data_IF_350877356269
#
_entry.id   IF_350877356269
#
_cell.length_a   1.000
_cell.length_b   1.000
_cell.length_c   1.000
_cell.angle_alpha   90.00
_cell.angle_beta   90.00
_cell.angle_gamma   90.00
#
_symmetry.space_group_name_H-M   'P 1'
#
loop_
_entity.id
_entity.type
_entity.pdbx_description
1 polymer ?
#
# COMPACT_ATOMS: atom_id res chain seq x y z
N UNK A 1 -2.41 -3.29 8.81
CA UNK A 1 -1.83 -3.26 7.40
C UNK A 1 -2.69 -4.78 7.15
N UNK A 2 -3.15 -5.84 7.78
CA UNK A 2 -4.22 -7.04 7.49
C UNK A 2 -5.38 -6.88 7.47
N UNK A 3 -6.29 -5.80 8.09
CA UNK A 3 -7.77 -5.35 7.65
C UNK A 3 -7.61 -4.74 6.70
N UNK A 4 -6.47 -3.92 6.01
CA UNK A 4 -6.75 -2.54 4.77
C UNK A 4 -6.86 -3.66 3.73
N UNK A 5 -5.76 -4.86 3.32
CA UNK A 5 -5.48 -5.81 2.46
C UNK A 5 -6.59 -6.44 2.51
N UNK A 6 -7.22 -6.90 3.16
CA UNK A 6 -8.28 -7.85 3.45
C UNK A 6 -9.68 -7.38 2.90
N UNK A 7 -10.04 -5.67 2.85
CA UNK A 7 -11.04 -5.35 2.55
C UNK A 7 -10.95 -4.58 1.23
N UNK A 8 -9.74 -4.34 0.51
CA UNK A 8 -9.59 -4.37 -0.72
C UNK A 8 -9.24 -4.96 -1.86
N UNK A 9 -8.81 -6.41 -1.12
CA UNK A 9 -9.04 -8.16 -1.99
C UNK A 9 -10.68 -8.21 -1.88
N UNK A 10 -11.42 -7.95 -0.57
CA UNK A 10 -12.61 -8.05 -0.90
C UNK A 10 -13.67 -7.02 -1.48
N UNK A 11 -13.31 -6.11 -1.91
CA UNK A 11 -13.98 -4.96 -2.37
C UNK A 11 -13.31 -5.28 -3.97
N UNK A 12 -12.09 -5.39 -4.12
CA UNK A 12 -11.64 -5.63 -5.95
C UNK A 12 -12.27 -7.29 -6.46
N UNK A 13 -12.81 -8.37 -5.19
CA UNK A 13 -13.34 -9.43 -5.72
C UNK A 13 -14.98 -9.30 -6.44
N UNK A 14 -15.43 -8.72 -5.36
CA UNK A 14 -16.98 -8.13 -5.53
C UNK A 14 -17.21 -7.12 -7.38
N UNK A 15 -16.60 -6.26 -7.16
CA UNK A 15 -16.47 -5.63 -8.59
C UNK A 15 -15.67 -6.48 -9.76
N UNK A 16 -15.20 -7.17 -9.44
CA UNK A 16 -14.38 -8.49 -10.80
C UNK A 16 -16.00 -9.31 -10.80
N UNK A 17 -16.88 -10.19 -9.91
CA UNK A 17 -17.69 -10.71 -9.74
C UNK A 17 -18.86 -10.19 -10.41
N UNK A 18 -19.41 -8.38 -10.19
CA UNK A 18 -20.32 -7.94 -10.50
C UNK A 18 -20.07 -7.80 -12.14
N UNK A 19 -18.92 -7.40 -12.57
CA UNK A 19 -18.43 -7.23 -13.86
C UNK A 19 -18.82 -8.86 -14.74
N UNK A 20 -17.80 -9.97 -14.04
CA UNK A 20 -18.24 -11.10 -14.57
C UNK A 20 -19.75 -11.76 -14.54
N UNK A 21 -20.53 -11.28 -13.67
CA UNK A 21 -22.00 -11.72 -14.04
C UNK A 21 -22.69 -11.05 -14.88
N UNK A 22 -22.09 -9.63 -15.33
CA UNK A 22 -22.83 -9.02 -16.20
C UNK A 22 -22.55 -9.60 -17.45
N UNK A 23 -21.29 -10.27 -17.55
CA UNK A 23 -20.88 -10.78 -18.83
C UNK A 23 -21.14 -12.14 -19.15
N UNK A 24 -21.80 -12.69 -18.20
CA UNK A 24 -22.00 -14.63 -18.23
C UNK A 24 -23.26 -14.56 -18.57
N UNK A 25 -24.20 -13.87 -18.33
CA UNK A 25 -25.66 -14.30 -18.90
C UNK A 25 -25.88 -14.38 -20.48
N UNK A 26 -25.07 -14.02 -20.76
CA UNK A 26 -25.87 -12.82 -22.71
C UNK A 26 -25.55 -13.71 -23.84
N UNK A 27 -24.95 -14.99 -23.96
CA UNK A 27 -24.87 -15.85 -25.01
C UNK A 27 -25.42 -16.53 -25.18
N UNK A 28 -26.31 -17.73 -24.52
CA UNK A 28 -27.18 -18.58 -24.93
C UNK A 28 -28.84 -18.53 -24.88
N UNK A 29 -29.15 -17.48 -24.08
CA UNK A 29 -30.60 -16.58 -24.06
C UNK A 29 -30.76 -16.02 -25.44
N UNK A 30 -30.17 -15.34 -25.93
CA UNK A 30 -30.25 -13.92 -26.75
C UNK A 30 -30.39 -15.51 -28.46
N UNK A 31 -29.88 -16.34 -28.64
CA UNK A 31 -30.27 -17.49 -29.95
C UNK A 31 -31.76 -17.65 -29.80
N UNK A 32 -32.24 -17.70 -28.89
CA UNK A 32 -33.75 -18.33 -28.63
C UNK A 32 -34.69 -17.11 -29.08
N UNK A 33 -34.25 -15.57 -28.78
CA UNK A 33 -35.27 -14.80 -28.53
C UNK A 33 -35.05 -14.46 -30.54
N UNK A 34 -33.87 -14.64 -31.01
CA UNK A 34 -33.58 -14.10 -32.49
C UNK A 34 -34.65 -15.15 -33.47
N UNK A 35 -34.54 -16.74 -32.70
CA UNK A 35 -35.85 -17.06 -33.61
C UNK A 35 -37.36 -17.06 -33.05
N UNK A 36 -37.18 -17.05 -32.26
CA UNK A 36 -38.78 -16.47 -31.83
C UNK A 36 -39.06 -14.83 -32.24
N UNK A 37 -38.12 -14.06 -32.24
CA UNK A 37 -38.32 -13.09 -33.54
C UNK A 37 -38.81 -13.67 -34.98
N UNK A 38 -38.65 -14.16 -35.52
CA UNK A 38 -38.19 -14.81 -36.95
C UNK A 38 -39.76 -14.99 -36.95
N UNK A 39 -40.33 -16.36 -35.85
CA UNK A 39 -41.77 -17.01 -36.21
C UNK A 39 -42.70 -15.89 -35.92
N UNK A 40 -42.46 -15.07 -34.75
CA UNK A 40 -43.40 -13.92 -34.92
C UNK A 40 -43.40 -13.03 -36.26
N UNK A 41 -42.37 -12.54 -37.02
CA UNK A 41 -42.17 -12.17 -38.21
C UNK A 41 -43.17 -12.63 -38.99
N UNK A 42 -43.22 -14.19 -39.13
CA UNK A 42 -43.43 -14.80 -40.00
C UNK A 42 -45.25 -14.68 -39.63
N UNK A 43 -45.34 -15.10 -38.45
CA UNK A 43 -46.79 -14.64 -38.00
C UNK A 43 -47.45 -13.45 -38.48
N UNK A 44 -46.75 -12.38 -38.24
CA UNK A 44 -47.52 -11.26 -38.47
C UNK A 44 -47.27 -11.05 -40.15
N UNK A 45 -46.47 -11.23 -41.10
CA UNK A 45 -46.47 -11.24 -42.64
C UNK A 45 -47.73 -12.64 -42.87
N UNK A 46 -48.05 -13.57 -42.58
CA UNK A 46 -49.61 -14.60 -42.61
C UNK A 46 -50.56 -13.95 -41.86
N UNK A 47 -50.77 -12.93 -41.25
CA UNK A 47 -51.79 -11.73 -40.90
C UNK A 47 -51.97 -10.75 -41.45
N UNK A 48 -50.84 -10.53 -42.86
CA UNK A 48 -50.99 -9.25 -43.16
C UNK A 48 -50.45 -7.88 -42.51
N UNK A 49 -50.05 -7.77 -41.71
CA UNK A 49 -49.00 -7.00 -40.41
C UNK A 49 -47.91 -6.82 -41.42
N UNK A 50 -47.59 -6.16 -42.53
CA UNK A 50 -46.44 -5.75 -42.40
C UNK A 50 -45.87 -4.92 -41.57
N UNK A 51 -46.17 -4.27 -40.76
CA UNK A 51 -45.59 -2.93 -39.78
C UNK A 51 -45.41 -3.76 -38.33
N UNK A 52 -45.74 -5.00 -37.90
CA UNK A 52 -45.00 -5.50 -37.03
C UNK A 52 -44.07 -6.89 -37.08
N UNK A 53 -44.24 -6.87 -38.67
CA UNK A 53 -42.77 -7.96 -39.46
C UNK A 53 -41.81 -7.57 -39.51
N UNK A 54 -41.57 -5.63 -39.72
CA UNK A 54 -40.41 -5.08 -39.80
C UNK A 54 -39.76 -5.18 -38.58
N UNK A 55 -40.80 -4.79 -37.88
CA UNK A 55 -40.07 -4.27 -35.95
C UNK A 55 -39.34 -5.51 -35.96
N UNK A 56 -40.26 -6.76 -36.21
CA UNK A 56 -39.22 -7.67 -35.77
C UNK A 56 -38.07 -8.41 -36.13
N UNK A 57 -38.08 -8.01 -37.76
CA UNK A 57 -37.01 -8.56 -38.43
C UNK A 57 -35.17 -7.14 -38.27
N UNK A 58 -36.17 -5.77 -37.62
CA UNK A 58 -35.18 -4.74 -37.28
C UNK A 58 -34.36 -5.08 -36.29
N UNK A 59 -35.57 -5.70 -35.27
CA UNK A 59 -35.32 -5.99 -33.83
C UNK A 59 -34.10 -7.17 -34.11
N UNK A 60 -34.35 -8.16 -34.88
CA UNK A 60 -33.06 -9.18 -35.09
C UNK A 60 -31.76 -8.40 -35.05
N UNK A 61 -32.04 -7.47 -36.14
CA UNK A 61 -30.60 -6.73 -36.87
C UNK A 61 -30.32 -6.36 -35.69
N UNK A 62 -30.73 -5.20 -34.82
CA UNK A 62 -30.02 -4.67 -34.12
C UNK A 62 -29.21 -5.07 -33.01
N UNK A 63 -30.02 -6.74 -32.19
CA UNK A 63 -29.58 -7.90 -31.57
C UNK A 63 -28.25 -8.29 -32.06
N UNK A 64 -28.26 -8.87 -33.39
CA UNK A 64 -26.98 -9.32 -34.30
C UNK A 64 -25.83 -8.08 -34.87
N UNK A 65 -25.94 -6.71 -34.95
CA UNK A 65 -25.23 -5.57 -35.35
C UNK A 65 -23.75 -6.02 -34.88
N UNK A 66 -23.62 -5.86 -33.36
CA UNK A 66 -21.94 -6.04 -32.73
C UNK A 66 -22.09 -6.92 -32.52
N UNK A 67 -22.80 -8.23 -32.80
CA UNK A 67 -22.13 -9.44 -32.93
C UNK A 67 -21.14 -10.38 -33.79
N UNK A 68 -20.31 -10.86 -33.49
CA UNK A 68 -19.78 -11.74 -34.67
C UNK A 68 -20.63 -12.49 -35.56
N UNK A 69 -19.59 -12.46 -36.72
CA UNK A 69 -20.69 -13.01 -38.10
C UNK A 69 -20.77 -14.00 -38.25
N UNK A 70 -22.18 -14.46 -38.57
CA UNK A 70 -22.91 -15.96 -38.34
C UNK A 70 -23.32 -16.54 -39.34
N UNK A 71 -23.81 -17.28 -39.43
CA UNK A 71 -25.13 -17.93 -40.76
C UNK A 71 -26.07 -17.17 -40.01
N UNK A 72 -26.40 -17.39 -38.83
CA UNK A 72 -27.66 -16.37 -37.68
C UNK A 72 -27.72 -14.97 -38.38
N UNK A 73 -27.01 -14.09 -38.39
CA UNK A 73 -26.52 -13.12 -39.05
C UNK A 73 -26.97 -12.76 -40.83
N UNK A 74 -26.50 -13.77 -41.29
CA UNK A 74 -26.94 -13.86 -42.46
C UNK A 74 -28.30 -13.94 -42.93
N UNK A 75 -28.83 -14.83 -42.59
CA UNK A 75 -29.83 -15.16 -41.60
C UNK A 75 -30.91 -14.20 -41.94
N UNK A 76 -30.21 -13.27 -41.24
CA UNK A 76 -31.42 -11.95 -41.01
C UNK A 76 -31.53 -10.69 -41.46
N UNK A 77 -30.27 -10.84 -42.33
CA UNK A 77 -30.27 -9.84 -43.51
C UNK A 77 -31.44 -10.50 -44.80
N UNK A 78 -30.53 -11.39 -44.97
CA UNK A 78 -31.42 -12.37 -45.74
C UNK A 78 -32.95 -12.12 -45.80
N UNK A 79 -33.65 -12.32 -44.44
CA UNK A 79 -34.93 -12.82 -44.39
C UNK A 79 -35.50 -10.53 -44.57
N UNK A 80 -34.54 -9.60 -43.84
CA UNK A 80 -35.36 -8.62 -43.94
C UNK A 80 -35.17 -7.90 -45.48
N UNK A 81 -34.34 -8.14 -46.21
CA UNK A 81 -33.91 -8.14 -47.26
C UNK A 81 -35.47 -8.78 -48.33
N UNK A 82 -35.13 -9.51 -48.75
CA UNK A 82 -36.83 -10.21 -48.57
C UNK A 82 -38.13 -9.86 -48.79
N UNK A 83 -38.11 -9.26 -46.92
CA UNK A 83 -39.03 -8.37 -47.11
C UNK A 83 -39.20 -7.14 -47.74
N UNK A 84 -38.52 -6.60 -48.04
CA UNK A 84 -38.12 -5.36 -48.42
C UNK A 84 -38.38 -5.44 -50.02
N UNK A 85 -37.99 -6.72 -50.71
CA UNK A 85 -37.86 -6.66 -51.79
C UNK A 85 -39.24 -6.85 -52.05
N UNK A 86 -40.16 -7.72 -51.34
CA UNK A 86 -42.18 -8.16 -51.62
C UNK A 86 -42.46 -7.25 -51.30
N UNK A 87 -42.53 -5.91 -50.52
CA UNK A 87 -43.44 -4.68 -50.35
C UNK A 87 -42.47 -3.90 -51.62
N UNK A 88 -41.61 -3.82 -52.53
CA UNK A 88 -41.00 -2.96 -53.69
C UNK A 88 -40.08 -1.99 -53.20
N UNK A 89 -39.20 -2.40 -51.88
CA UNK A 89 -38.38 -1.64 -51.03
C UNK A 89 -36.92 -1.78 -51.50
N UNK A 90 -36.86 -2.14 -53.12
CA UNK A 90 -35.68 -2.98 -53.90
C UNK A 90 -34.48 -2.30 -53.82
N UNK A 91 -34.25 -0.76 -53.07
CA UNK A 91 -32.92 -0.41 -52.53
C UNK A 91 -32.39 -0.61 -51.34
N UNK A 92 -33.19 -0.84 -50.37
CA UNK A 92 -33.42 -1.48 -48.87
C UNK A 92 -32.91 -3.06 -49.24
N UNK A 93 -33.87 -3.86 -50.03
CA UNK A 93 -33.42 -5.50 -50.26
C UNK A 93 -32.21 -5.56 -51.05
N UNK A 94 -31.44 -4.57 -51.62
CA UNK A 94 -29.79 -4.58 -52.02
C UNK A 94 -29.22 -4.56 -51.16
N UNK A 95 -29.30 -3.11 -50.16
CA UNK A 95 -28.68 -3.10 -49.11
C UNK A 95 -28.12 -3.93 -47.88
N UNK A 96 -29.62 -4.88 -47.42
CA UNK A 96 -29.42 -6.07 -46.72
C UNK A 96 -28.92 -7.46 -47.09
N UNK A 97 -29.45 -7.93 -48.60
CA UNK A 97 -28.46 -8.62 -49.59
C UNK A 97 -27.31 -8.62 -49.32
N UNK A 98 -26.98 -7.30 -49.76
CA UNK A 98 -25.04 -6.91 -49.80
C UNK A 98 -24.04 -7.53 -48.58
N UNK A 99 -25.32 -6.85 -47.12
CA UNK A 99 -24.62 -7.00 -46.21
C UNK A 99 -24.45 -8.63 -45.89
N UNK A 100 -25.61 -9.50 -46.28
CA UNK A 100 -25.57 -10.89 -45.67
C UNK A 100 -24.39 -11.75 -46.93
N UNK A 101 -24.48 -11.25 -48.10
CA UNK A 101 -23.16 -11.56 -49.42
C UNK A 101 -22.34 -11.27 -48.54
N UNK A 102 -21.84 -10.13 -47.71
CA UNK A 102 -20.27 -10.14 -47.40
C UNK A 102 -20.21 -10.74 -46.74
N UNK A 103 -21.26 -11.33 -45.14
CA UNK A 103 -20.75 -11.81 -44.47
C UNK A 103 -20.88 -13.30 -44.60
N UNK A 104 -21.38 -13.48 -45.61
CA UNK A 104 -20.94 -15.29 -46.31
C UNK A 104 -20.00 -15.16 -46.98
N UNK A 105 -19.65 -13.91 -47.74
CA UNK A 105 -17.93 -14.13 -48.04
C UNK A 105 -16.93 -14.53 -46.90
N UNK A 106 -17.29 -13.49 -46.01
CA UNK A 106 -16.38 -13.42 -44.55
C UNK A 106 -16.13 -14.73 -43.76
N UNK A 107 -17.28 -15.76 -43.37
CA UNK A 107 -17.64 -16.84 -43.24
C UNK A 107 -17.15 -17.73 -44.17
N UNK A 108 -16.73 -17.49 -45.09
CA UNK A 108 -16.46 -18.55 -46.45
C UNK A 108 -17.52 -20.10 -46.68
N UNK A 109 -18.53 -19.19 -46.33
CA UNK A 109 -20.22 -20.28 -46.81
C UNK A 109 -20.03 -20.82 -48.18
N UNK A 110 -19.89 -21.09 -49.32
CA UNK A 110 -19.86 -21.11 -50.73
C UNK A 110 -21.87 -21.07 -51.10
N UNK A 111 -22.38 -21.54 -49.91
CA UNK A 111 -24.15 -21.96 -49.86
C UNK A 111 -24.86 -20.84 -49.79
N UNK A 112 -24.50 -19.75 -48.99
CA UNK A 112 -25.06 -18.82 -48.70
C UNK A 112 -24.65 -17.75 -49.46
N UNK A 113 -23.58 -17.68 -49.97
CA UNK A 113 -22.89 -16.64 -50.91
C UNK A 113 -23.63 -16.47 -52.19
N UNK A 114 -23.89 -17.99 -52.66
CA UNK A 114 -24.65 -18.23 -53.56
C UNK A 114 -25.93 -17.66 -53.68
N UNK A 115 -26.70 -17.87 -52.71
CA UNK A 115 -27.80 -17.57 -52.50
C UNK A 115 -27.91 -15.88 -51.99
N UNK A 116 -27.27 -15.39 -51.42
CA UNK A 116 -27.15 -14.13 -51.52
C UNK A 116 -26.78 -13.21 -52.86
N UNK A 117 -25.95 -14.19 -53.78
CA UNK A 117 -25.97 -13.82 -55.00
C UNK A 117 -26.97 -13.65 -55.95
N UNK A 118 -27.83 -14.63 -56.04
CA UNK A 118 -28.60 -14.88 -56.82
C UNK A 118 -29.53 -13.41 -56.70
N UNK A 119 -29.98 -13.45 -54.93
CA UNK A 119 -30.62 -12.11 -54.92
C UNK A 119 -30.41 -10.82 -55.12
N UNK A 120 -29.06 -10.93 -55.33
CA UNK A 120 -28.36 -8.76 -55.45
C UNK A 120 -29.00 -9.52 -56.92
N UNK A 121 -28.60 -10.41 -57.78
CA UNK A 121 -29.13 -10.10 -59.26
C UNK A 121 -30.38 -10.03 -59.32
N UNK A 122 -31.78 -10.59 -58.74
CA UNK A 122 -33.10 -10.20 -58.64
C UNK A 122 -33.11 -8.55 -58.22
N UNK A 123 -32.56 -7.65 -57.00
CA UNK A 123 -32.79 -6.90 -56.71
C UNK A 123 -32.26 -6.04 -57.24
N UNK A 124 -31.38 -6.05 -58.25
CA UNK A 124 -30.32 -5.04 -59.05
C UNK A 124 -31.26 -4.80 -60.46
N UNK A 125 -31.78 -6.20 -61.03
CA UNK A 125 -32.97 -5.69 -62.06
C UNK A 125 -34.07 -4.97 -61.59
N UNK A 126 -34.73 -5.54 -60.69
CA UNK A 126 -35.78 -4.55 -59.72
C UNK A 126 -35.49 -2.75 -60.24
N UNK A 127 -34.28 -2.68 -59.61
CA UNK A 127 -33.67 -1.46 -60.16
C UNK A 127 -33.05 -0.89 -60.93
N UNK A 128 -33.65 -1.26 -61.85
CA UNK A 128 -33.17 -1.29 -63.62
C UNK A 128 -31.32 -1.34 -63.80
N UNK A 129 -30.86 -2.14 -62.86
CA UNK A 129 -29.51 -2.15 -63.23
C UNK A 129 -28.82 -3.20 -63.77
N UNK A 130 -29.38 -3.29 -65.16
CA UNK A 130 -29.27 -4.88 -65.99
C UNK A 130 -27.62 -5.51 -65.74
N UNK A 131 -26.54 -4.21 -65.99
CA UNK A 131 -24.97 -4.91 -65.75
C UNK A 131 -24.05 -5.59 -64.74
N UNK A 132 -25.03 -4.66 -63.55
CA UNK A 132 -24.58 -5.30 -62.01
C UNK A 132 -25.19 -6.19 -61.53
N UNK A 133 -26.67 -6.83 -62.05
CA UNK A 133 -27.81 -7.59 -62.51
C UNK A 133 -27.27 -9.18 -62.90
N UNK A 134 -26.33 -9.06 -64.18
CA UNK A 134 -25.95 -9.89 -64.96
C UNK A 134 -24.51 -10.16 -64.13
N UNK A 135 -23.69 -9.48 -63.65
CA UNK A 135 -22.60 -10.02 -63.33
C UNK A 135 -23.07 -10.96 -62.03
N UNK A 136 -23.90 -10.13 -61.05
CA UNK A 136 -24.24 -10.85 -59.79
C UNK A 136 -24.61 -12.31 -59.94
N UNK A 137 -25.59 -12.73 -61.04
CA UNK A 137 -26.22 -14.01 -61.71
C UNK A 137 -25.07 -14.74 -62.63
N UNK A 138 -24.22 -14.22 -63.25
CA UNK A 138 -23.12 -15.21 -63.50
C UNK A 138 -22.18 -15.48 -62.61
N UNK A 139 -21.85 -14.81 -61.07
CA UNK A 139 -21.51 -15.07 -60.30
C UNK A 139 -21.94 -16.23 -59.65
N UNK A 140 -23.44 -16.16 -59.42
CA UNK A 140 -24.26 -17.53 -58.83
C UNK A 140 -24.04 -18.53 -59.71
N UNK A 141 -23.97 -18.26 -60.68
CA UNK A 141 -23.70 -19.73 -61.27
C UNK A 141 -22.52 -20.10 -61.51
N UNK A 142 -21.45 -19.44 -61.48
CA UNK A 142 -19.72 -19.56 -61.38
C UNK A 142 -19.68 -20.87 -60.29
N UNK A 143 -20.33 -20.13 -59.03
CA UNK A 143 -20.22 -20.83 -57.70
C UNK A 143 -21.37 -21.99 -57.74
N UNK A 144 -22.50 -22.00 -58.35
CA UNK A 144 -23.38 -23.07 -58.33
C UNK A 144 -22.90 -24.18 -58.88
N UNK A 145 -21.88 -24.23 -60.18
CA UNK A 145 -21.78 -24.56 -60.90
C UNK A 145 -20.31 -25.50 -60.56
N UNK A 146 -19.62 -25.03 -60.24
CA UNK A 146 -18.08 -25.57 -59.13
C UNK A 146 -18.53 -26.18 -58.47
N UNK A 147 -19.62 -26.15 -57.67
CA UNK A 147 -19.54 -26.72 -56.18
C UNK A 147 -21.08 -27.52 -55.70
N UNK A 148 -21.71 -27.63 -57.20
CA UNK A 148 -22.57 -28.49 -57.27
C UNK A 148 -23.65 -28.08 -56.76
N UNK A 149 -24.13 -27.26 -56.56
CA UNK A 149 -25.15 -25.98 -55.83
C UNK A 149 -26.05 -25.98 -56.47
N UNK A 150 -26.75 -26.50 -57.64
CA UNK A 150 -27.83 -26.09 -58.97
C UNK A 150 -28.63 -25.67 -58.52
N UNK A 151 -29.28 -26.28 -57.21
CA UNK A 151 -30.97 -26.11 -56.69
C UNK A 151 -30.95 -25.16 -55.63
N UNK A 152 -29.72 -24.74 -54.96
CA UNK A 152 -29.85 -23.76 -53.55
C UNK A 152 -30.80 -22.90 -53.72
N UNK A 153 -30.46 -21.66 -54.21
CA UNK A 153 -31.61 -20.59 -54.84
C UNK A 153 -33.26 -21.31 -54.91
N UNK A 154 -33.97 -20.90 -53.86
CA UNK A 154 -35.28 -21.08 -53.85
C UNK A 154 -35.60 -20.02 -53.67
N UNK A 155 -36.36 -19.05 -54.18
CA UNK A 155 -37.25 -17.62 -53.50
C UNK A 155 -38.40 -17.96 -53.60
N UNK A 156 -39.06 -17.09 -52.93
CA UNK A 156 -40.75 -17.29 -52.05
C UNK A 156 -41.60 -17.19 -53.68
N UNK A 157 -40.98 -16.12 -54.81
CA UNK A 157 -41.92 -15.46 -55.79
C UNK A 157 -41.84 -16.64 -56.93
N UNK A 158 -41.19 -17.99 -56.88
CA UNK A 158 -41.26 -19.25 -57.54
C UNK A 158 -40.35 -19.01 -59.06
N UNK A 159 -39.24 -18.01 -58.88
CA UNK A 159 -37.96 -17.68 -59.97
C UNK A 159 -36.91 -18.89 -59.70
N UNK A 160 -37.16 -19.67 -59.65
CA UNK A 160 -36.57 -21.20 -59.66
C UNK A 160 -35.08 -21.03 -60.40
N UNK A 161 -35.26 -20.61 -61.68
CA UNK A 161 -34.27 -20.21 -62.70
C UNK A 161 -33.73 -18.81 -63.79
N UNK A 162 -33.16 -18.39 -62.71
CA UNK A 162 -32.37 -16.95 -63.52
C UNK A 162 -31.71 -17.54 -64.74
N UNK A 163 -32.55 -17.35 -65.89
CA UNK A 163 -32.04 -17.65 -67.16
C UNK A 163 -31.66 -16.29 -68.25
N UNK A 164 -30.80 -15.86 -68.05
CA UNK A 164 -30.44 -14.57 -68.54
C UNK A 164 -29.98 -14.10 -70.22
N UNK A 165 -30.50 -15.68 -70.88
CA UNK A 165 -30.13 -15.75 -72.33
C UNK A 165 -31.76 -15.73 -73.17
N UNK A 166 -32.25 -15.74 -72.68
CA UNK A 166 -33.89 -15.96 -72.70
C UNK A 166 -34.64 -14.68 -72.80
N UNK A 167 -35.80 -14.26 -72.96
CA UNK A 167 -36.47 -12.40 -72.99
C UNK A 167 -37.29 -12.73 -71.47
N UNK A 168 -36.97 -13.43 -70.56
CA UNK A 168 -37.56 -13.70 -69.68
C UNK A 168 -37.45 -12.74 -68.40
N UNK A 169 -36.33 -11.67 -68.59
CA UNK A 169 -35.88 -10.78 -67.50
C UNK A 169 -37.03 -9.79 -67.30
N UNK A 170 -38.06 -9.27 -68.56
CA UNK A 170 -39.18 -8.65 -69.01
C UNK A 170 -40.42 -9.00 -68.42
N UNK A 171 -40.46 -10.37 -68.29
CA UNK A 171 -41.79 -11.13 -68.18
C UNK A 171 -41.35 -11.48 -66.41
N UNK A 172 -40.24 -11.69 -65.56
CA UNK A 172 -39.82 -11.41 -64.02
C UNK A 172 -40.17 -10.19 -63.61
N UNK A 173 -39.55 -9.14 -64.23
CA UNK A 173 -40.23 -7.72 -63.71
C UNK A 173 -41.58 -7.18 -63.91
N UNK A 174 -42.44 -7.77 -65.16
CA UNK A 174 -43.22 -7.62 -64.96
C UNK A 174 -44.52 -8.45 -63.39
N UNK A 175 -44.18 -9.28 -63.41
CA UNK A 175 -45.27 -10.23 -62.48
C UNK A 175 -44.61 -10.12 -61.33
N UNK A 176 -43.07 -9.78 -60.82
CA UNK A 176 -42.24 -9.02 -59.51
C UNK A 176 -43.80 -7.19 -59.40
N UNK A 177 -43.46 -6.65 -60.28
CA UNK A 177 -44.29 -5.72 -60.33
C UNK A 177 -45.55 -5.64 -60.37
N UNK A 178 -46.34 -6.58 -61.13
CA UNK A 178 -47.79 -6.80 -60.50
C UNK A 178 -48.29 -7.31 -59.00
N UNK A 179 -47.02 -8.00 -58.81
CA UNK A 179 -47.96 -8.29 -57.13
C UNK A 179 -46.67 -7.48 -55.96
N UNK A 180 -45.97 -6.46 -56.60
CA UNK A 180 -45.52 -5.24 -55.70
C UNK A 180 -46.56 -4.23 -55.67
N UNK A 181 -47.59 -4.10 -56.51
CA UNK A 181 -48.52 -2.98 -56.66
C UNK A 181 -49.62 -2.95 -55.85
N UNK A 182 -49.01 -4.04 -54.48
CA UNK A 182 -49.87 -3.64 -52.96
C UNK A 182 -49.38 -2.11 -52.35
N UNK A 183 -50.09 -0.89 -52.90
CA UNK A 183 -50.16 -0.04 -51.95
C UNK A 183 -48.98 0.77 -52.10
N UNK A 184 -48.47 1.65 -52.58
CA UNK A 184 -47.17 2.94 -52.37
C UNK A 184 -47.58 3.49 -50.84
N UNK A 185 -48.41 3.53 -50.48
CA UNK A 185 -49.22 4.04 -49.08
C UNK A 185 -48.40 2.93 -47.96
N UNK A 186 -48.68 2.26 -47.80
CA UNK A 186 -47.86 0.82 -47.15
C UNK A 186 -46.22 0.76 -47.08
N UNK A 187 -45.64 1.32 -48.24
CA UNK A 187 -44.41 1.11 -48.66
C UNK A 187 -44.05 2.65 -47.90
N UNK A 188 -44.48 3.86 -48.27
CA UNK A 188 -44.65 5.01 -47.53
C UNK A 188 -44.09 4.67 -46.15
N UNK A 189 -45.23 4.14 -45.30
CA UNK A 189 -45.62 3.75 -43.51
C UNK A 189 -44.36 2.83 -43.72
N UNK A 190 -43.82 1.77 -44.07
CA UNK A 190 -42.96 0.98 -43.25
C UNK A 190 -41.70 1.78 -43.81
N UNK A 191 -41.78 2.26 -44.31
CA UNK A 191 -40.25 3.52 -44.55
C UNK A 191 -40.18 4.68 -43.42
N UNK A 192 -40.85 4.97 -43.12
CA UNK A 192 -41.55 5.84 -41.61
C UNK A 192 -41.21 4.86 -40.55
N UNK A 193 -41.81 4.26 -40.48
CA UNK A 193 -41.66 2.96 -39.41
C UNK A 193 -40.35 2.44 -39.02
N UNK A 194 -39.60 2.06 -40.10
CA UNK A 194 -38.02 1.40 -40.26
C UNK A 194 -37.11 3.33 -39.83
N UNK A 195 -37.50 4.00 -40.04
CA UNK A 195 -36.48 5.31 -39.94
C UNK A 195 -36.91 5.78 -38.41
N UNK A 196 -38.16 5.94 -38.02
CA UNK A 196 -38.27 6.36 -36.32
C UNK A 196 -37.96 4.63 -35.47
N UNK A 197 -38.09 3.83 -35.55
CA UNK A 197 -37.05 2.33 -35.38
C UNK A 197 -35.99 2.57 -35.33
N UNK A 198 -34.60 3.11 -36.36
CA UNK A 198 -33.41 3.36 -36.36
C UNK A 198 -33.36 4.88 -35.59
N UNK A 199 -34.35 5.73 -35.28
CA UNK A 199 -33.98 7.02 -34.82
C UNK A 199 -33.76 6.70 -33.25
N UNK A 200 -34.55 5.90 -32.70
CA UNK A 200 -35.50 5.58 -31.47
C UNK A 200 -34.16 4.98 -31.06
N UNK A 201 -33.40 3.88 -31.60
CA UNK A 201 -32.65 2.79 -30.89
C UNK A 201 -31.39 4.09 -31.60
N UNK A 202 -31.26 4.79 -32.12
CA UNK A 202 -29.85 5.62 -32.17
C UNK A 202 -29.87 6.36 -30.80
N UNK A 203 -30.91 7.49 -30.45
CA UNK A 203 -31.12 8.19 -28.92
C UNK A 203 -30.82 7.09 -27.82
N UNK A 204 -31.42 5.75 -27.69
CA UNK A 204 -31.29 5.20 -26.73
C UNK A 204 -29.74 4.84 -26.55
N UNK A 205 -29.16 4.37 -27.60
CA UNK A 205 -27.56 4.27 -27.87
C UNK A 205 -26.67 5.14 -27.52
N UNK A 206 -27.26 6.17 -27.77
CA UNK A 206 -26.47 7.51 -27.37
C UNK A 206 -26.47 7.67 -25.69
N UNK A 207 -27.56 7.73 -25.14
CA UNK A 207 -27.86 7.70 -23.47
C UNK A 207 -27.02 6.95 -22.96
N UNK A 208 -26.94 5.37 -23.57
CA UNK A 208 -26.84 4.84 -22.93
C UNK A 208 -25.16 4.81 -22.38
N UNK A 209 -24.23 5.77 -23.97
CA UNK A 209 -23.35 6.07 -23.93
C UNK A 209 -22.89 7.17 -22.83
N UNK A 210 -23.59 8.06 -22.98
CA UNK A 210 -23.46 8.99 -21.91
C UNK A 210 -23.28 8.33 -20.28
N UNK A 211 -24.18 7.85 -20.38
CA UNK A 211 -24.67 6.66 -18.70
C UNK A 211 -22.86 6.27 -18.82
N UNK A 212 -22.82 5.36 -19.78
CA UNK A 212 -21.34 4.66 -19.59
C UNK A 212 -20.40 5.84 -19.34
N UNK A 213 -20.05 6.40 -19.83
CA UNK A 213 -18.85 7.61 -19.74
C UNK A 213 -19.20 8.46 -18.40
N UNK A 214 -19.74 8.31 -17.65
CA UNK A 214 -20.44 9.30 -16.38
C UNK A 214 -19.79 8.21 -15.14
N UNK A 215 -20.37 6.71 -15.95
CA UNK A 215 -19.69 5.65 -15.14
C UNK A 215 -18.02 5.65 -14.36
N UNK A 216 -17.48 5.56 -15.43
CA UNK A 216 -16.31 5.68 -15.74
C UNK A 216 -15.63 6.89 -15.45
N UNK A 217 -16.12 7.93 -15.69
CA UNK A 217 -15.16 9.24 -15.08
C UNK A 217 -15.57 9.03 -13.61
N UNK A 218 -16.38 8.93 -12.91
CA UNK A 218 -16.60 8.66 -11.52
C UNK A 218 -15.85 7.59 -10.94
N UNK A 219 -16.03 6.41 -11.55
CA UNK A 219 -14.76 5.37 -10.97
C UNK A 219 -13.45 6.02 -11.02
N UNK A 220 -12.74 6.34 -11.99
CA UNK A 220 -11.57 6.95 -12.34
C UNK A 220 -11.12 8.25 -11.02
N UNK A 221 -12.02 9.25 -10.71
CA UNK A 221 -12.25 9.74 -9.34
C UNK A 221 -11.57 9.51 -8.48
N UNK A 222 -13.14 8.15 -8.38
CA UNK A 222 -12.68 7.45 -7.32
C UNK A 222 -11.43 6.53 -6.64
N UNK A 223 -10.80 5.95 -7.57
CA UNK A 223 -9.82 5.43 -7.62
C UNK A 223 -8.24 6.17 -7.28
N UNK A 224 -8.44 7.57 -8.21
CA UNK A 224 -7.54 8.75 -7.67
C UNK A 224 -8.10 8.78 -6.30
N UNK A 225 -9.08 9.13 -5.89
CA UNK A 225 -9.55 9.78 -4.43
C UNK A 225 -8.48 8.40 -3.24
N UNK A 226 -9.01 7.54 -3.79
CA UNK A 226 -7.68 6.19 -2.85
C UNK A 226 -6.51 6.49 -2.51
N UNK A 227 -5.47 6.32 -4.08
CA UNK A 227 -4.71 6.68 -4.28
C UNK A 227 -3.94 7.18 -3.09
N UNK A 228 -5.07 8.66 -3.06
CA UNK A 228 -4.26 9.75 -2.24
C UNK A 228 -4.43 9.51 -1.01
N UNK A 229 -5.16 9.24 -0.24
CA UNK A 229 -5.85 8.67 1.21
C UNK A 229 -4.77 7.95 1.15
N UNK A 230 -4.43 6.77 0.40
CA UNK A 230 -3.31 5.85 0.93
C UNK A 230 -1.83 5.91 0.85
N UNK A 231 -1.72 7.29 -0.02
CA UNK A 231 -0.63 7.90 0.04
C UNK A 231 -0.61 8.65 1.28
N UNK A 232 -1.56 9.41 1.91
CA UNK A 232 -1.67 10.47 3.02
C UNK A 232 -1.17 9.30 4.26
N UNK A 233 -2.22 8.26 4.31
CA UNK A 233 -2.26 7.10 5.40
C UNK A 233 -0.58 6.53 5.54
N UNK A 234 0.10 6.10 4.40
CA UNK A 234 1.75 5.62 4.39
C UNK A 234 2.42 7.08 5.13
N UNK A 235 2.29 8.33 4.60
CA UNK A 235 3.02 9.02 4.89
C UNK A 235 3.09 9.57 6.36
N UNK A 236 1.55 9.41 7.05
CA UNK A 236 1.80 9.73 8.19
C UNK A 236 2.50 8.59 9.08
N UNK A 237 2.10 7.65 8.55
CA UNK A 237 2.47 6.19 9.24
C UNK A 237 3.88 6.36 9.71
N UNK A 238 4.85 6.79 8.08
CA UNK A 238 6.20 6.75 7.97
C UNK A 238 6.92 7.96 8.96
N UNK A 239 6.25 9.26 8.94
CA UNK A 239 6.77 10.49 9.78
C UNK A 239 6.47 9.85 11.61
N UNK A 240 5.49 8.87 11.94
CA UNK A 240 5.22 8.42 13.39
C UNK A 240 6.59 7.53 14.17
N UNK A 241 6.67 6.51 12.58
CA UNK A 241 8.00 5.61 12.61
C UNK A 241 9.45 6.83 13.06
N UNK A 242 9.65 7.33 12.06
CA UNK A 242 10.76 7.95 11.72
C UNK A 242 10.45 9.23 13.74
N UNK A 243 10.02 10.13 14.21
CA UNK A 243 9.40 10.46 14.91
C UNK A 243 9.80 9.02 16.31
N UNK A 244 9.30 8.05 16.30
CA UNK A 244 9.91 7.26 17.46
C UNK A 244 11.47 6.87 17.51
N UNK A 245 12.30 6.65 16.08
CA UNK A 245 13.46 6.61 15.85
C UNK A 245 14.45 7.65 16.40
N UNK A 246 13.51 9.03 16.20
CA UNK A 246 14.30 9.97 17.44
C UNK A 246 14.63 9.59 18.64
N UNK A 247 13.27 9.63 18.68
CA UNK A 247 13.30 9.04 20.42
C UNK A 247 13.83 8.05 20.77
N UNK A 248 13.82 7.25 20.34
CA UNK A 248 14.89 5.60 20.88
C UNK A 248 16.21 6.46 20.72
N UNK A 249 16.99 6.52 19.81
CA UNK A 249 18.32 7.89 19.64
C UNK A 249 18.77 8.56 20.50
N UNK A 250 17.84 9.73 20.75
CA UNK A 250 17.55 10.18 21.93
C UNK A 250 18.25 9.45 23.31
N UNK A 251 17.30 8.87 23.39
CA UNK A 251 17.12 7.88 25.21
C UNK A 251 18.75 7.10 24.84
N UNK A 252 19.01 6.80 23.98
CA UNK A 252 20.20 5.76 23.35
C UNK A 252 21.21 6.51 24.07
N UNK A 253 21.74 8.02 23.32
CA UNK A 253 22.53 8.98 23.42
C UNK A 253 22.93 9.33 25.29
N UNK A 254 21.27 9.85 25.59
CA UNK A 254 21.39 10.54 26.73
C UNK A 254 21.91 9.34 27.88
N UNK A 255 21.58 7.90 27.54
CA UNK A 255 21.98 6.94 28.33
C UNK A 255 23.33 6.59 28.41
N UNK A 256 24.03 6.71 26.95
CA UNK A 256 25.53 6.85 27.14
C UNK A 256 26.43 7.73 27.64
N UNK A 257 26.17 8.89 27.45
CA UNK A 257 26.23 10.13 28.23
C UNK A 257 26.20 10.14 30.23
N UNK A 258 25.21 9.43 30.22
CA UNK A 258 25.15 9.01 31.69
C UNK A 258 26.16 8.06 31.86
N UNK A 259 26.64 7.30 31.19
CA UNK A 259 27.51 6.48 31.71
C UNK A 259 29.42 6.98 31.56
N UNK A 260 29.20 7.31 30.49
CA UNK A 260 30.83 8.09 30.36
C UNK A 260 30.78 9.36 31.66
N UNK A 261 29.71 9.66 31.95
CA UNK A 261 30.11 11.06 33.26
C UNK A 261 30.15 9.70 34.62
N UNK A 262 29.64 8.50 34.41
CA UNK A 262 29.81 7.69 35.69
C UNK A 262 31.15 6.90 35.50
N UNK A 263 31.47 6.68 34.60
CA UNK A 263 33.08 5.97 34.29
C UNK A 263 34.32 7.51 34.42
N UNK A 264 34.14 8.70 34.41
CA UNK A 264 34.85 9.63 34.90
C UNK A 264 35.08 10.20 36.48
N UNK A 265 33.81 10.14 36.88
CA UNK A 265 33.78 10.03 38.58
C UNK A 265 34.45 8.81 39.16
N UNK A 266 34.24 7.54 38.79
CA UNK A 266 34.95 6.36 39.01
C UNK A 266 36.50 6.26 38.67
N UNK A 267 36.89 6.97 37.61
CA UNK A 267 38.15 7.14 37.50
C UNK A 267 38.88 8.11 38.10
N UNK A 268 38.04 9.50 38.68
CA UNK A 268 38.30 10.12 39.66
C UNK A 268 38.83 9.59 41.43
N UNK A 269 37.47 9.06 41.44
CA UNK A 269 37.56 8.49 42.92
C UNK A 269 39.20 7.55 43.28
N UNK A 270 39.10 6.31 42.14
CA UNK A 270 40.27 5.66 42.13
C UNK A 270 41.75 6.44 42.26
N UNK A 271 41.66 7.60 41.13
CA UNK A 271 43.08 8.51 41.30
C UNK A 271 43.02 9.27 42.93
N UNK A 272 41.88 9.36 43.38
CA UNK A 272 42.25 10.00 44.50
C UNK A 272 42.75 9.20 45.85
N UNK A 273 41.62 7.80 45.14
CA UNK A 273 42.47 6.53 46.40
C UNK A 273 43.84 6.24 46.27
N UNK A 274 44.42 6.06 45.18
CA UNK A 274 45.69 6.23 44.94
C UNK A 274 46.45 6.68 45.42
N UNK A 275 46.44 8.09 45.12
CA UNK A 275 46.81 9.39 46.02
C UNK A 275 47.15 9.39 47.85
N UNK A 276 46.38 8.65 48.37
CA UNK A 276 46.31 8.78 49.47
C UNK A 276 46.91 7.35 50.07
N UNK A 277 46.79 6.51 49.39
CA UNK A 277 47.46 5.25 49.59
C UNK A 277 48.81 5.26 49.47
N UNK A 278 49.67 6.31 48.51
CA UNK A 278 50.19 6.34 48.69
C UNK A 278 51.27 7.14 49.38
N UNK A 279 50.60 8.25 50.11
CA UNK A 279 50.79 9.35 50.93
C UNK A 279 50.98 8.17 52.16
N UNK A 280 49.81 7.66 52.82
CA UNK A 280 50.37 6.50 53.75
C UNK A 280 50.98 5.77 53.65
N UNK A 281 51.45 4.97 52.85
CA UNK A 281 53.10 3.63 52.32
C UNK A 281 54.34 5.18 52.45
N UNK A 282 53.81 6.33 52.77
CA UNK A 282 55.51 7.43 52.65
C UNK A 282 56.72 6.69 53.91
N UNK A 283 57.31 6.93 53.37
CA UNK A 283 58.70 6.93 54.48
C UNK A 283 58.39 6.92 55.48
N UNK A 284 58.46 8.37 55.98
CA UNK A 284 57.96 8.95 56.60
C UNK A 284 56.95 8.29 58.12
N UNK A 285 56.08 8.12 57.15
CA UNK A 285 54.75 7.27 58.04
C UNK A 285 55.53 5.71 58.22
N UNK A 286 56.03 5.28 57.71
CA UNK A 286 56.65 4.07 58.15
C UNK A 286 57.70 3.97 58.96
N UNK A 287 58.12 5.31 59.09
CA UNK A 287 59.17 5.34 60.38
C UNK A 287 58.04 6.09 61.56
N UNK A 288 57.31 6.67 61.01
CA UNK A 288 56.32 7.16 62.31
C UNK A 288 55.74 5.87 62.89
N UNK A 289 55.12 4.90 61.61
CA UNK A 289 54.78 3.33 62.62
C UNK A 289 55.46 2.70 63.30
N UNK A 290 57.01 2.08 62.49
CA UNK A 290 58.18 1.64 63.26
C UNK A 290 58.24 2.54 64.53
N UNK A 291 58.58 3.57 64.84
CA UNK A 291 58.74 4.71 65.82
C UNK A 291 57.59 3.90 67.21
N UNK A 292 56.26 4.14 67.03
CA UNK A 292 55.13 4.08 67.36
C UNK A 292 55.26 2.41 68.02
N UNK A 293 55.32 1.79 67.30
CA UNK A 293 55.29 0.25 67.71
C UNK A 293 56.43 -0.12 68.90
N UNK A 294 57.33 0.73 68.58
CA UNK A 294 58.48 0.28 69.56
C UNK A 294 58.45 0.85 70.92
N UNK A 295 57.43 2.29 70.80
CA UNK A 295 57.39 3.12 72.15
C UNK A 295 55.87 2.01 72.68
N UNK A 296 55.22 1.44 72.11
CA UNK A 296 54.03 0.93 72.88
C UNK A 296 54.36 -0.88 73.27
N UNK A 297 55.29 -1.11 72.66
CA UNK A 297 55.65 -2.61 72.51
C UNK A 297 56.98 -2.47 73.97
N UNK A 298 57.53 -1.52 73.70
CA UNK A 298 58.80 -1.47 75.44
C UNK A 298 59.00 0.17 75.21
N UNK A 299 57.71 0.46 76.27
CA UNK A 299 58.11 2.18 76.75
C UNK A 299 59.10 2.22 77.91
N UNK A 300 60.05 3.54 77.33
CA UNK A 300 61.24 3.80 77.54
C UNK A 300 61.19 5.62 78.38
N UNK A 301 62.12 5.64 79.47
CA UNK A 301 62.60 6.98 79.66
C UNK A 301 62.79 7.87 78.15
N UNK A 302 61.96 8.77 77.73
CA UNK A 302 62.22 9.85 76.50
C UNK A 302 63.10 8.60 75.48
N UNK A 303 62.28 7.80 75.30
CA UNK A 303 61.80 7.05 73.33
C UNK A 303 62.09 7.90 72.49
N UNK A 304 61.47 9.13 72.24
CA UNK A 304 62.03 9.82 71.07
C UNK A 304 62.67 11.45 71.79
N UNK A 305 64.01 10.69 70.41
CA UNK A 305 65.44 11.78 70.83
C UNK A 305 65.54 12.86 69.84
N UNK A 306 64.97 12.81 68.79
CA UNK A 306 65.35 13.76 68.19
C UNK A 306 64.21 14.33 67.43
N UNK A 307 64.24 15.79 66.94
CA UNK A 307 63.09 16.48 66.84
C UNK A 307 62.22 16.16 65.34
N UNK A 308 63.25 15.28 64.67
CA UNK A 308 62.89 14.79 63.16
C UNK A 308 61.49 13.44 63.59
N UNK A 309 62.32 12.40 64.56
CA UNK A 309 61.24 11.80 65.10
C UNK A 309 59.78 12.32 65.47
N UNK A 310 59.76 13.25 66.22
CA UNK A 310 58.79 14.45 67.11
C UNK A 310 58.19 14.49 65.25
N UNK A 311 58.88 15.29 64.33
CA UNK A 311 57.87 15.79 63.32
C UNK A 311 57.67 14.95 62.59
N UNK A 312 58.29 13.00 62.52
CA UNK A 312 57.68 12.26 61.90
C UNK A 312 56.03 11.85 62.48
N UNK A 313 56.56 12.13 63.82
CA UNK A 313 55.02 11.22 64.86
C UNK A 313 53.75 12.45 64.32
N UNK A 314 54.12 13.71 64.41
CA UNK A 314 53.15 14.69 64.30
C UNK A 314 52.45 15.05 62.72
N UNK A 315 53.54 14.30 61.65
CA UNK A 315 53.16 14.63 60.38
C UNK A 315 52.29 12.95 60.14
N UNK A 316 52.59 11.79 60.88
CA UNK A 316 51.73 10.93 60.95
C UNK A 316 50.53 11.18 61.74
N UNK A 317 50.33 11.73 62.64
CA UNK A 317 49.31 12.13 63.15
C UNK A 317 48.52 13.00 62.35
N UNK A 318 48.67 13.79 61.26
CA UNK A 318 48.13 15.15 60.29
C UNK A 318 47.77 13.61 59.24
N UNK A 319 48.47 12.71 59.04
CA UNK A 319 47.71 11.94 57.95
C UNK A 319 46.64 11.31 57.94
N UNK A 320 46.89 10.64 59.20
CA UNK A 320 45.79 9.37 59.98
C UNK A 320 43.92 10.59 60.40
N UNK A 321 44.47 11.91 60.92
CA UNK A 321 43.26 12.58 60.81
C UNK A 321 43.92 14.27 60.66
N UNK A 322 43.27 14.46 59.03
CA UNK A 322 43.45 15.47 58.94
C UNK A 322 42.60 16.98 59.79
N UNK A 323 43.97 17.97 59.62
CA UNK A 323 43.24 19.25 60.54
C UNK A 323 43.69 19.13 61.72
N UNK A 324 44.71 18.10 62.02
CA UNK A 324 44.73 17.79 63.90
C UNK A 324 45.95 18.98 64.01
N UNK A 325 46.83 19.55 63.14
CA UNK A 325 47.55 20.06 63.23
C UNK A 325 47.25 21.60 63.22
N UNK A 326 46.38 21.87 62.73
CA UNK A 326 45.13 23.22 62.50
C UNK A 326 44.66 23.02 63.97
N UNK A 327 43.61 22.37 64.04
CA UNK A 327 43.28 22.69 65.93
C UNK A 327 43.93 22.44 66.86
N UNK A 328 45.38 22.31 66.87
CA UNK A 328 46.70 22.80 67.76
C UNK A 328 46.98 24.04 67.66
N UNK A 329 47.29 24.51 66.18
CA UNK A 329 47.70 25.84 66.52
C UNK A 329 46.68 26.58 66.44
N UNK A 330 45.01 26.79 66.26
CA UNK A 330 44.06 27.48 66.80
C UNK A 330 44.52 27.66 68.13
N UNK A 331 44.68 26.90 69.19
CA UNK A 331 45.02 26.76 70.65
C UNK A 331 46.69 28.01 71.17
N UNK A 332 46.68 29.40 71.74
CA UNK A 332 47.50 30.43 71.93
C UNK A 332 48.48 30.08 72.40
N UNK A 333 47.55 29.04 73.72
CA UNK A 333 48.16 28.77 75.12
C UNK A 333 49.17 27.52 75.46
N UNK A 334 48.95 26.46 74.07
CA UNK A 334 49.76 25.04 74.41
C UNK A 334 51.32 25.82 74.15
N UNK A 335 52.09 24.92 75.34
CA UNK A 335 53.56 24.85 75.40
C UNK A 335 53.93 23.45 74.48
N UNK A 336 55.55 23.36 73.71
CA UNK A 336 55.83 22.22 73.24
C UNK A 336 55.03 21.23 73.33
N UNK A 337 55.49 20.78 75.07
CA UNK A 337 55.41 19.73 75.54
C UNK A 337 53.93 19.54 75.60
N UNK A 338 52.91 20.45 75.74
CA UNK A 338 51.48 20.49 75.76
C UNK A 338 51.06 19.37 74.38
N UNK A 339 51.81 20.51 73.69
CA UNK A 339 51.43 19.90 71.89
C UNK A 339 52.10 17.92 71.78
N UNK A 340 53.34 18.05 72.51
CA UNK A 340 53.88 16.34 71.88
C UNK A 340 52.64 15.64 72.95
N UNK A 341 51.98 15.94 73.98
CA UNK A 341 51.23 15.41 74.72
C UNK A 341 49.87 14.96 74.19
N UNK A 342 49.36 16.05 73.35
CA UNK A 342 48.43 16.14 72.66
C UNK A 342 48.55 15.10 71.46
N UNK A 343 49.68 14.89 70.63
CA UNK A 343 50.07 14.12 69.74
C UNK A 343 49.94 12.51 70.19
N UNK A 344 50.72 12.41 71.57
CA UNK A 344 51.22 10.85 71.30
C UNK A 344 49.57 10.70 72.26
N UNK A 345 48.82 11.59 72.74
CA UNK A 345 47.16 11.03 73.21
C UNK A 345 46.35 10.61 72.02
N UNK A 346 46.61 11.26 70.92
CA UNK A 346 45.78 11.42 69.44
C UNK A 346 46.14 10.23 68.87
N UNK A 347 47.42 9.46 68.94
CA UNK A 347 48.34 8.15 68.47
C UNK A 347 47.78 7.20 69.36
N UNK A 348 46.97 7.48 70.07
CA UNK A 348 46.79 6.54 71.17
C UNK A 348 47.40 5.83 72.30
N UNK A 349 48.58 6.79 72.53
CA UNK A 349 49.48 6.59 74.44
C UNK A 349 48.43 6.57 75.35
N UNK A 350 48.50 5.32 76.25
CA UNK A 350 48.12 5.66 77.49
C UNK A 350 48.66 6.77 78.63
N UNK A 351 48.01 7.09 79.31
CA UNK A 351 48.27 7.78 80.88
C UNK A 351 49.85 7.26 81.70
N UNK A 352 49.54 5.53 81.70
CA UNK A 352 50.87 5.12 82.11
C UNK A 352 51.80 5.08 81.07
N UNK A 353 51.99 5.22 79.73
CA UNK A 353 53.13 5.01 78.91
C UNK A 353 53.74 6.21 78.94
N UNK A 354 52.59 7.21 78.63
CA UNK A 354 53.34 8.44 78.28
C UNK A 354 54.01 9.08 80.01
N UNK A 355 53.45 8.19 81.19
CA UNK A 355 53.97 8.91 82.42
C UNK A 355 55.25 8.01 82.46
N UNK A 356 55.67 6.59 82.06
CA UNK A 356 57.06 6.22 81.74
C UNK A 356 58.00 7.40 80.50
N UNK A 357 57.38 7.48 80.00
CA UNK A 357 58.16 8.56 78.44
C UNK A 357 58.61 9.90 78.92
N UNK A 358 58.12 10.66 80.12
CA UNK A 358 58.40 12.08 81.11
C UNK A 358 58.93 11.90 81.80
N UNK A 359 58.86 10.40 82.44
CA UNK A 359 59.83 9.87 84.36
C UNK A 359 59.13 10.48 84.91
N UNK A 360 57.57 10.40 85.25
CA UNK A 360 56.61 10.93 86.28
C UNK A 360 55.78 10.01 86.43
N UNK A 361 55.34 10.50 87.73
CA UNK A 361 54.63 9.93 88.35
C UNK A 361 52.79 9.54 87.23
N UNK A 362 52.28 8.36 87.34
CA UNK A 362 51.16 8.38 86.17
C UNK A 362 50.14 9.53 86.94
N UNK A 363 49.72 9.64 88.38
CA UNK A 363 48.98 10.87 89.39
C UNK A 363 49.41 12.21 88.25
N UNK A 364 50.82 12.35 88.37
CA UNK A 364 51.41 13.71 87.31
C UNK A 364 50.53 14.04 86.39
N UNK A 365 50.97 12.85 85.31
CA UNK A 365 50.57 12.57 83.67
C UNK A 365 49.16 13.28 84.26
N UNK A 366 48.56 12.12 84.54
CA UNK A 366 46.99 12.79 85.09
C UNK A 366 46.44 13.95 84.80
N UNK A 367 47.18 15.04 85.86
CA UNK A 367 46.85 16.44 86.17
C UNK A 367 47.57 17.28 84.84
N UNK A 368 48.90 16.89 84.46
CA UNK A 368 49.12 17.75 82.98
C UNK A 368 47.87 17.54 81.64
N UNK A 369 47.59 16.40 81.59
CA UNK A 369 46.42 15.93 80.95
C UNK A 369 45.08 16.76 80.83
N UNK A 370 44.53 17.10 81.85
CA UNK A 370 43.55 17.88 82.60
C UNK A 370 43.33 19.08 82.34
N UNK A 371 44.88 19.28 82.66
CA UNK A 371 45.76 21.00 82.53
C UNK A 371 45.47 21.18 80.77
N UNK A 372 46.21 20.55 80.40
CA UNK A 372 45.89 20.46 78.92
C UNK A 372 44.48 20.78 78.37
N UNK A 373 43.64 19.68 79.04
CA UNK A 373 42.27 19.61 78.33
C UNK A 373 41.27 21.42 79.16
N UNK A 374 41.81 21.51 79.80
CA UNK A 374 41.51 23.05 80.39
C UNK A 374 42.04 24.10 79.61
N UNK A 375 43.16 23.97 79.07
CA UNK A 375 43.22 24.84 78.02
C UNK A 375 42.55 25.27 76.93
N UNK A 376 42.27 24.16 76.26
CA UNK A 376 41.61 23.46 74.98
C UNK A 376 40.06 24.08 74.92
N UNK A 377 39.66 24.92 73.78
CA UNK A 377 38.02 24.94 74.18
C UNK A 377 37.19 23.66 73.79
N UNK A 378 36.06 23.92 74.12
CA UNK A 378 34.85 22.77 73.85
C UNK A 378 34.60 21.84 72.36
N UNK A 379 34.63 23.15 71.13
CA UNK A 379 34.60 22.77 69.89
C UNK A 379 35.92 22.17 69.48
N UNK A 380 36.98 22.16 70.46
CA UNK A 380 38.56 21.60 69.44
C UNK A 380 38.44 20.15 70.13
N UNK A 381 37.95 19.73 71.56
CA UNK A 381 38.09 18.32 72.12
C UNK A 381 37.76 17.29 71.46
N UNK A 382 36.76 17.51 70.23
CA UNK A 382 36.84 16.36 69.31
C UNK A 382 37.88 15.94 68.64
N UNK A 383 38.41 17.17 68.17
CA UNK A 383 39.60 16.80 67.22
C UNK A 383 41.09 16.65 67.42
N UNK A 384 41.39 16.77 69.35
CA UNK A 384 42.90 16.32 69.75
C UNK A 384 42.18 15.22 70.75
N UNK A 385 41.42 14.93 71.22
CA UNK A 385 41.16 13.77 72.35
C UNK A 385 40.80 12.93 71.71
N UNK A 386 40.59 11.30 71.77
CA UNK A 386 39.83 10.39 71.54
C UNK A 386 38.32 10.37 72.16
N UNK A 387 37.24 10.53 71.35
CA UNK A 387 36.18 10.53 72.43
C UNK A 387 35.71 9.46 73.08
N UNK A 388 36.01 9.24 74.22
CA UNK A 388 36.06 8.08 75.60
C UNK A 388 34.53 7.19 75.03
N UNK A 389 34.53 5.94 74.67
CA UNK A 389 33.49 4.77 74.28
C UNK A 389 33.59 4.63 75.90
#
# INVERSE_FOLDING_TARGET
MRHILSFIFSFLFCCIVVSCNYCGKNAADHEYDVTVLFDRAKAYEADGDAGNAIICYLSVIDLLKEKQDTVLKVSAYTRLGDFHFRYGMYEKAVENHREGYNIARRIEDDRLLCESAARLGMDYMMINQKDTALYFINKYRQVSLAKGLQNVFKDEYGLYSLNPNKDDFTSIVNTVKSDSLGNLKCREELMSLEADFMHEKSLLRKEKAEMSNVVSTASVIFIVGMFSALSVFFYRGRRKAEECLTDAIKESMDRKHFYDTREADLCKQEKQLKERELQLLSDTNICAVTLINRMKSSPTYMPVKTSDEWKSLFLFAETLYPGFSESLEAECDLTERDREICCLMKLGFTTGQMAVFYGISPGSMTKAKFRIQKKIGPDCKSGIFPQMA
#
